data_IF_975775942072
#
_entry.id   IF_975775942072
#
_cell.length_a   1.000
_cell.length_b   1.000
_cell.length_c   1.000
_cell.angle_alpha   90.00
_cell.angle_beta   90.00
_cell.angle_gamma   90.00
#
_symmetry.space_group_name_H-M   'P 1'
#
loop_
_entity.id
_entity.type
_entity.pdbx_description
1 polymer ?
#
# COMPACT_ATOMS: atom_id res chain seq x y z
N UNK A 1 -10.82 -16.01 17.45
CA UNK A 1 -9.84 -15.11 17.75
C UNK A 1 -9.28 -14.76 16.52
N UNK A 2 -9.48 -13.48 15.51
CA UNK A 2 -9.30 -12.98 14.51
C UNK A 2 -9.79 -11.38 13.95
N UNK A 3 -9.95 -11.31 14.78
CA UNK A 3 -10.59 -9.32 14.68
C UNK A 3 -9.43 -8.58 15.33
N UNK A 4 -8.46 -9.01 16.23
CA UNK A 4 -7.76 -8.19 16.69
C UNK A 4 -6.19 -8.30 16.10
N UNK A 5 -5.67 -8.66 15.15
CA UNK A 5 -4.52 -9.35 14.68
C UNK A 5 -4.41 -7.98 12.81
N UNK A 6 -5.73 -7.38 12.51
CA UNK A 6 -5.41 -6.82 11.38
C UNK A 6 -5.45 -5.41 11.95
N UNK A 7 -6.43 -4.87 13.15
CA UNK A 7 -6.36 -3.28 13.79
C UNK A 7 -4.86 -3.08 14.08
N UNK A 8 -4.12 -3.83 14.55
CA UNK A 8 -2.88 -3.50 15.17
C UNK A 8 -1.93 -3.65 13.86
N UNK A 9 -1.96 -4.17 12.78
CA UNK A 9 -1.15 -4.18 11.65
C UNK A 9 -1.25 -3.07 10.67
N UNK A 10 -2.84 -2.46 10.64
CA UNK A 10 -3.03 -0.85 10.02
C UNK A 10 -3.12 -0.01 10.62
N UNK A 11 -2.61 0.02 12.13
CA UNK A 11 -2.04 1.09 13.44
C UNK A 11 -0.71 1.30 12.69
N UNK A 12 0.33 0.93 12.07
CA UNK A 12 1.47 1.51 12.04
C UNK A 12 1.37 1.95 10.27
N UNK A 13 0.67 1.91 9.88
CA UNK A 13 0.80 2.98 8.58
C UNK A 13 0.73 4.05 8.79
N UNK A 14 -0.84 4.53 9.65
CA UNK A 14 -1.25 5.40 10.01
C UNK A 14 -0.63 6.37 10.58
N UNK A 15 0.40 6.25 11.11
CA UNK A 15 1.79 7.47 12.08
C UNK A 15 3.16 6.55 11.99
N UNK A 16 3.75 6.75 10.88
CA UNK A 16 5.28 7.09 10.61
C UNK A 16 5.43 8.39 10.61
N UNK A 17 4.99 8.86 12.08
CA UNK A 17 5.13 10.07 12.62
C UNK A 17 6.24 9.31 14.23
N UNK A 18 6.35 8.22 14.34
CA UNK A 18 7.16 7.65 14.92
C UNK A 18 8.11 8.56 15.75
N UNK A 19 8.27 9.51 16.91
CA UNK A 19 9.68 10.56 17.00
C UNK A 19 9.81 11.56 15.91
N UNK A 20 8.71 12.40 15.45
CA UNK A 20 8.89 13.44 14.75
C UNK A 20 9.90 13.52 13.26
N UNK A 21 9.93 11.98 12.64
CA UNK A 21 10.40 11.86 11.78
C UNK A 21 9.47 11.62 10.81
N UNK A 22 8.84 12.49 9.63
CA UNK A 22 8.15 11.61 8.14
C UNK A 22 8.74 11.04 7.44
N UNK A 23 8.98 9.90 7.09
CA UNK A 23 9.22 9.07 6.42
C UNK A 23 8.55 8.74 5.58
N UNK A 24 8.81 9.40 4.11
CA UNK A 24 8.05 8.87 2.98
C UNK A 24 8.24 7.54 2.77
N UNK A 25 7.01 7.03 3.12
CA UNK A 25 6.81 5.55 2.23
C UNK A 25 6.64 5.42 1.04
N UNK A 26 7.71 4.35 0.00
CA UNK A 26 7.30 4.26 -1.61
C UNK A 26 6.35 2.65 -1.53
N UNK A 27 5.91 2.89 -2.78
CA UNK A 27 5.17 1.59 -2.93
C UNK A 27 5.80 0.15 -2.90
N UNK A 28 7.57 0.38 -3.40
CA UNK A 28 8.23 -0.59 -3.15
C UNK A 28 8.93 -0.66 -1.85
N UNK A 29 8.24 -0.55 -1.02
CA UNK A 29 8.35 -0.55 0.42
C UNK A 29 7.24 -1.14 0.87
N UNK A 30 6.21 -1.28 0.78
CA UNK A 30 4.69 -1.65 0.63
C UNK A 30 4.76 -2.80 0.26
N UNK A 31 5.08 -3.12 -1.11
CA UNK A 31 4.42 -4.34 -1.48
C UNK A 31 4.76 -5.82 -0.88
N UNK A 32 5.97 -5.69 -0.73
CA UNK A 32 6.71 -7.22 0.19
C UNK A 32 5.79 -7.46 0.95
N UNK A 33 5.44 -6.34 2.11
CA UNK A 33 4.46 -6.63 3.10
C UNK A 33 3.56 -7.03 3.36
N UNK A 34 2.47 -6.24 1.78
CA UNK A 34 1.15 -6.96 1.57
C UNK A 34 1.06 -8.18 0.37
N UNK A 35 2.50 -9.15 -0.04
CA UNK A 35 2.53 -9.84 -0.57
C UNK A 35 1.84 -11.36 -0.73
N UNK A 36 1.13 -11.29 0.34
CA UNK A 36 0.66 -12.51 0.45
C UNK A 36 -1.58 -12.00 0.43
N UNK A 37 -1.88 -10.88 -0.25
CA UNK A 37 -2.96 -9.95 -0.53
C UNK A 37 -2.95 -9.55 -2.18
N UNK A 38 -3.94 -9.63 -2.83
CA UNK A 38 -4.10 -8.85 -4.04
C UNK A 38 -3.60 -7.62 -3.54
N UNK A 39 -2.94 -6.35 -4.06
CA UNK A 39 -2.36 -5.25 -4.13
C UNK A 39 -3.44 -4.17 -5.11
N UNK A 40 -3.91 -3.70 -4.89
CA UNK A 40 -4.48 -2.76 -5.89
C UNK A 40 -3.95 -0.98 -5.53
N UNK A 41 -3.34 -0.37 -6.25
CA UNK A 41 -2.74 0.62 -6.21
C UNK A 41 -3.74 1.77 -6.99
N UNK A 42 -4.18 2.71 -5.96
CA UNK A 42 -4.81 3.82 -6.94
C UNK A 42 -4.22 5.22 -6.08
N UNK A 43 -4.17 5.83 -7.46
CA UNK A 43 -3.99 7.45 -7.76
C UNK A 43 -4.57 8.23 -7.54
N UNK A 44 -4.80 9.65 -6.52
CA UNK A 44 -5.62 10.39 -6.14
C UNK A 44 -7.03 10.07 -5.33
N UNK A 45 -7.73 10.18 -5.88
CA UNK A 45 -9.21 9.61 -5.36
C UNK A 45 -9.64 8.45 -6.03
N UNK A 46 -9.63 7.68 -6.93
CA UNK A 46 -9.70 6.73 -8.10
C UNK A 46 -9.73 6.03 -9.24
N UNK A 47 -8.15 6.78 -9.18
CA UNK A 47 -8.03 6.23 -10.58
C UNK A 47 -6.83 4.99 -10.41
N UNK A 48 -7.01 3.58 -10.16
CA UNK A 48 -6.70 2.82 -10.72
C UNK A 48 -5.44 2.65 -11.86
N UNK A 49 -3.95 2.45 -10.79
CA UNK A 49 -3.01 2.43 -11.72
C UNK A 49 -2.18 1.05 -11.75
N UNK A 50 -2.55 0.18 -10.99
CA UNK A 50 -2.28 -0.96 -10.74
C UNK A 50 -3.29 -2.32 -10.04
N UNK A 51 -3.90 -3.20 -10.69
CA UNK A 51 -3.70 -4.34 -9.42
C UNK A 51 -3.11 -5.92 -9.61
N UNK A 52 -2.31 -5.94 -8.56
CA UNK A 52 -1.18 -7.07 -8.23
C UNK A 52 -2.01 -7.96 -7.74
N UNK A 53 -1.92 -9.53 -8.57
CA UNK A 53 -2.47 -10.69 -7.44
C UNK A 53 -1.54 -11.17 -6.86
N UNK A 54 -1.81 -11.90 -5.80
CA UNK A 54 -1.28 -12.67 -5.29
C UNK A 54 0.32 -13.64 -5.74
N UNK A 55 0.06 -13.69 -6.68
CA UNK A 55 1.21 -14.15 -7.73
C UNK A 55 2.16 -13.53 -8.59
N UNK A 56 1.53 -11.78 -8.02
CA UNK A 56 2.27 -11.48 -9.36
C UNK A 56 3.99 -10.85 -8.78
N UNK A 57 4.66 -10.91 -9.79
CA UNK A 57 6.22 -10.42 -9.59
C UNK A 57 5.74 -9.25 -9.24
N UNK A 58 6.77 -8.72 -8.15
CA UNK A 58 6.72 -7.26 -7.82
C UNK A 58 7.62 -6.24 -9.02
N UNK A 59 8.67 -7.14 -9.45
CA UNK A 59 9.67 -6.94 -10.30
C UNK A 59 9.04 -6.62 -11.81
N UNK A 60 7.82 -6.82 -12.02
CA UNK A 60 7.05 -6.46 -13.27
C UNK A 60 7.11 -5.21 -13.11
N UNK A 61 6.54 -4.74 -12.12
CA UNK A 61 6.43 -2.62 -12.03
C UNK A 61 7.48 -2.39 -12.64
N UNK A 62 6.78 -0.69 -13.01
CA UNK A 62 7.66 0.23 -13.61
C UNK A 62 8.61 1.28 -12.59
N UNK A 63 9.63 1.30 -12.47
CA UNK A 63 10.57 1.99 -11.25
C UNK A 63 9.37 3.20 -11.19
N UNK A 64 8.80 4.30 -12.12
CA UNK A 64 8.03 4.87 -11.86
C UNK A 64 6.60 4.89 -10.28
N UNK A 65 6.09 3.56 -10.34
CA UNK A 65 5.11 2.90 -9.55
C UNK A 65 5.86 2.73 -8.32
N UNK A 66 6.86 1.84 -8.55
CA UNK A 66 7.30 1.21 -7.49
C UNK A 66 8.09 3.20 -6.63
N UNK A 67 8.71 4.06 -7.31
CA UNK A 67 9.01 5.23 -6.57
C UNK A 67 7.69 6.33 -6.12
N UNK A 68 6.51 5.96 -6.21
CA UNK A 68 5.54 6.50 -6.21
C UNK A 68 5.50 6.77 -4.04
N UNK A 69 4.97 7.78 -3.82
CA UNK A 69 4.76 7.98 -2.04
C UNK A 69 3.58 7.37 -2.01
N UNK A 70 3.63 6.50 -0.37
CA UNK A 70 2.35 6.01 -0.45
C UNK A 70 1.51 6.86 0.37
N UNK A 71 0.09 7.39 0.20
CA UNK A 71 -0.44 8.32 1.09
C UNK A 71 -1.58 7.43 2.26
N UNK A 72 -2.01 6.20 1.79
CA UNK A 72 -2.91 5.51 2.78
C UNK A 72 -2.78 4.06 2.40
N UNK A 73 -3.18 3.22 3.30
CA UNK A 73 -3.32 1.65 3.11
C UNK A 73 -4.66 1.60 3.45
N UNK A 74 -5.64 0.67 2.72
CA UNK A 74 -6.83 0.28 3.58
C UNK A 74 -7.06 -1.32 3.02
N UNK A 75 -7.85 -1.85 4.12
CA UNK A 75 -8.49 -3.35 2.96
C UNK A 75 -9.41 -3.09 2.13
N UNK A 76 -9.90 -3.45 1.25
CA UNK A 76 -11.32 -3.41 0.44
C UNK A 76 -11.79 -4.46 1.16
N UNK A 77 -12.95 -3.86 1.80
CA UNK A 77 -14.30 -4.48 2.59
C UNK A 77 -15.48 -5.45 1.72
N UNK A 78 -15.56 -4.84 0.71
CA UNK A 78 -16.15 -5.77 -0.69
C UNK A 78 -15.41 -6.75 -1.91
N UNK A 79 -13.92 -6.75 -1.44
CA UNK A 79 -13.43 -7.66 -1.99
C UNK A 79 -12.16 -8.44 -1.06
N UNK A 80 -12.86 -9.62 -0.95
CA UNK A 80 -12.18 -10.34 -0.13
C UNK A 80 -10.38 -10.62 -0.44
N UNK A 81 -9.23 -10.31 0.86
CA UNK A 81 -7.66 -10.47 0.60
C UNK A 81 -7.25 -9.28 -0.30
N UNK A 82 -7.82 -8.19 -0.69
CA UNK A 82 -7.69 -6.86 -1.40
C UNK A 82 -6.80 -6.05 -0.49
N UNK A 83 -6.32 -5.37 -0.87
CA UNK A 83 -5.46 -4.37 -0.06
C UNK A 83 -5.55 -3.03 -0.98
N UNK A 84 -5.90 -2.05 -0.54
CA UNK A 84 -5.62 -0.96 -1.58
C UNK A 84 -4.81 0.08 -0.72
N UNK A 85 -3.95 0.31 -2.07
CA UNK A 85 -2.98 1.38 -1.64
C UNK A 85 -2.69 2.57 -2.29
N UNK A 86 -3.25 3.59 -1.69
CA UNK A 86 -3.38 4.82 -1.90
C UNK A 86 -1.90 5.56 -2.16
N UNK A 87 -1.77 6.15 -3.39
CA UNK A 87 -0.93 6.61 -3.55
C UNK A 87 -0.16 8.31 -4.49
N UNK A 88 0.55 8.84 -4.34
CA UNK A 88 0.46 10.19 -4.69
C UNK A 88 2.08 10.51 -5.89
N UNK A 89 1.91 11.53 -6.51
CA UNK A 89 2.71 11.15 -7.33
C UNK A 89 4.03 11.59 -6.33
N UNK A 90 5.34 11.70 -6.80
CA UNK A 90 6.91 12.09 -6.15
C UNK A 90 6.48 14.11 -5.70
N UNK A 91 6.10 14.48 -4.82
CA UNK A 91 6.61 15.99 -4.33
C UNK A 91 8.24 16.22 -5.13
N UNK A 92 7.69 17.44 -6.06
CA UNK A 92 8.94 17.64 -6.66
C UNK A 92 9.80 18.10 -6.34
#
# INVERSE_FOLDING_TARGET
>A
MTTIYITAKIMFIRNIKILGVSVMVKVKDILPLIQWNDAQIIKGLDEEICLLRNDFMVKSLSEEILNMTVTSIKNDENIENTIVVYVADKED
#
